data_IF_061541043170
#
_entry.id   IF_061541043170
#
_cell.length_a   1.000
_cell.length_b   1.000
_cell.length_c   1.000
_cell.angle_alpha   90.00
_cell.angle_beta   90.00
_cell.angle_gamma   90.00
#
_symmetry.space_group_name_H-M   'P 1'
#
loop_
_entity.id
_entity.type
_entity.pdbx_description
1 polymer ?
#
# COMPACT_ATOMS: atom_id res chain seq x y z
N UNK A 1 -82.62 22.74 1.20
CA UNK A 1 -80.95 22.94 2.32
C UNK A 1 -81.25 22.41 3.56
N UNK A 2 -81.89 22.90 4.27
CA UNK A 2 -82.21 22.75 5.67
C UNK A 2 -82.58 21.02 5.90
N UNK A 3 -83.13 20.64 5.06
CA UNK A 3 -83.13 18.90 5.21
C UNK A 3 -81.79 18.22 5.75
N UNK A 4 -81.16 18.83 4.89
CA UNK A 4 -79.35 17.86 5.28
C UNK A 4 -78.74 17.84 6.56
N UNK A 5 -78.89 19.47 7.45
CA UNK A 5 -78.40 19.26 8.46
C UNK A 5 -78.90 18.60 9.58
N UNK A 6 -80.43 18.33 9.49
CA UNK A 6 -81.12 17.58 10.26
C UNK A 6 -80.73 16.19 10.44
N UNK A 7 -80.93 15.31 9.20
CA UNK A 7 -80.68 13.86 8.96
C UNK A 7 -79.47 13.34 9.52
N UNK A 8 -79.33 12.39 10.56
CA UNK A 8 -78.43 11.98 10.88
C UNK A 8 -77.46 10.73 10.18
N UNK A 9 -78.20 10.42 9.18
CA UNK A 9 -77.76 9.94 8.15
C UNK A 9 -76.23 10.52 7.45
N UNK A 10 -76.66 11.87 7.42
CA UNK A 10 -75.96 13.04 6.25
C UNK A 10 -74.53 13.42 7.30
N UNK A 11 -74.17 13.34 8.79
CA UNK A 11 -73.20 13.43 9.00
C UNK A 11 -72.63 12.76 9.60
N UNK A 12 -73.04 11.29 9.10
CA UNK A 12 -72.22 9.65 9.10
C UNK A 12 -71.49 10.45 7.76
N UNK A 13 -72.00 10.62 6.72
CA UNK A 13 -71.85 10.35 5.35
C UNK A 13 -70.14 11.72 5.45
N UNK A 14 -70.52 12.97 6.11
CA UNK A 14 -69.20 13.59 5.75
C UNK A 14 -68.25 13.22 7.09
N UNK A 15 -68.55 12.80 7.73
CA UNK A 15 -67.28 12.70 9.02
C UNK A 15 -66.68 11.09 8.44
N UNK A 16 -67.33 10.02 8.09
CA UNK A 16 -66.46 9.15 7.12
C UNK A 16 -65.78 9.47 6.10
N UNK A 17 -66.39 10.64 5.04
CA UNK A 17 -65.36 11.28 3.79
C UNK A 17 -64.59 11.95 4.31
N UNK A 18 -64.55 12.88 5.69
CA UNK A 18 -63.54 13.48 5.97
C UNK A 18 -62.03 12.27 6.36
N UNK A 19 -62.27 11.52 7.34
CA UNK A 19 -61.70 10.16 8.06
C UNK A 19 -61.20 9.42 6.81
N UNK A 20 -62.28 9.13 5.44
CA UNK A 20 -61.16 8.56 4.72
C UNK A 20 -59.99 8.97 3.93
N UNK A 21 -59.99 10.34 3.83
CA UNK A 21 -58.58 10.93 3.61
C UNK A 21 -57.14 10.46 4.07
N UNK A 22 -57.38 10.55 5.70
CA UNK A 22 -56.12 10.75 6.09
C UNK A 22 -55.92 8.76 6.31
N UNK A 23 -57.12 7.81 6.07
CA UNK A 23 -56.79 6.64 5.76
C UNK A 23 -55.98 6.29 4.74
N UNK A 24 -56.64 6.56 3.93
CA UNK A 24 -56.05 6.85 2.16
C UNK A 24 -54.57 7.19 2.12
N UNK A 25 -54.21 8.23 2.51
CA UNK A 25 -52.88 9.27 2.66
C UNK A 25 -51.71 7.52 3.82
N UNK A 26 -52.33 7.62 4.74
CA UNK A 26 -51.96 6.15 5.40
C UNK A 26 -51.53 5.29 4.65
N UNK A 27 -52.16 4.60 3.81
CA UNK A 27 -52.03 3.25 2.82
C UNK A 27 -51.47 3.55 2.12
N UNK A 28 -51.56 5.09 1.40
CA UNK A 28 -50.41 5.44 0.45
C UNK A 28 -48.70 5.48 0.63
N UNK A 29 -48.33 6.24 1.59
CA UNK A 29 -47.46 6.31 2.45
C UNK A 29 -47.01 4.69 2.94
N UNK A 30 -47.49 3.80 3.64
CA UNK A 30 -47.43 2.33 3.87
C UNK A 30 -46.58 1.69 2.66
N UNK A 31 -47.27 2.21 1.49
CA UNK A 31 -47.31 1.38 0.32
C UNK A 31 -45.65 2.03 -0.34
N UNK A 32 -45.46 3.16 0.03
CA UNK A 32 -44.58 3.58 -0.72
C UNK A 32 -43.12 3.50 0.19
N UNK A 33 -43.62 3.29 1.18
CA UNK A 33 -42.33 2.93 2.32
C UNK A 33 -41.64 1.76 2.23
N UNK A 34 -42.55 0.68 2.01
CA UNK A 34 -42.66 -0.94 1.87
C UNK A 34 -41.26 -1.06 0.23
N UNK A 35 -41.97 0.26 -1.08
CA UNK A 35 -41.59 0.11 -1.88
C UNK A 35 -39.80 0.53 -1.61
N UNK A 36 -39.61 1.51 -0.95
CA UNK A 36 -38.27 2.13 -0.80
C UNK A 36 -37.55 1.28 0.16
N UNK A 37 -38.00 0.55 1.09
CA UNK A 37 -37.12 -0.19 1.95
C UNK A 37 -37.10 -1.91 0.61
N UNK A 38 -37.70 -2.07 0.02
CA UNK A 38 -37.38 -3.00 -1.65
C UNK A 38 -36.35 -2.52 -1.99
N UNK A 39 -36.23 -0.95 -2.19
CA UNK A 39 -35.34 -0.88 -3.17
C UNK A 39 -34.04 -0.61 -2.78
N UNK A 40 -33.75 -0.31 -1.52
CA UNK A 40 -33.07 0.05 -0.39
C UNK A 40 -32.34 -1.26 0.00
N UNK A 41 -33.06 -2.60 0.06
CA UNK A 41 -31.88 -3.96 0.30
C UNK A 41 -31.66 -4.08 -1.30
N UNK A 42 -32.34 -3.99 -2.25
CA UNK A 42 -31.76 -4.31 -3.60
C UNK A 42 -30.26 -3.38 -3.87
N UNK A 43 -30.36 -2.56 -3.59
CA UNK A 43 -28.99 -1.49 -3.91
C UNK A 43 -27.82 -1.76 -2.73
N UNK A 44 -27.95 -2.18 -1.43
CA UNK A 44 -27.10 -2.82 -0.43
C UNK A 44 -26.83 -4.27 -1.41
N UNK A 45 -27.34 -4.94 -1.40
CA UNK A 45 -27.17 -6.22 -2.11
C UNK A 45 -26.24 -5.90 -3.38
N UNK A 46 -26.19 -4.95 -4.23
CA UNK A 46 -25.81 -4.64 -5.70
C UNK A 46 -24.56 -4.04 -4.88
N UNK A 47 -24.25 -3.29 -3.77
CA UNK A 47 -22.86 -2.52 -3.21
C UNK A 47 -22.36 -3.30 -3.04
N UNK A 48 -22.91 -4.13 -1.80
CA UNK A 48 -21.77 -5.38 -1.44
C UNK A 48 -21.69 -6.17 -2.50
N UNK A 49 -21.88 -6.37 -3.31
CA UNK A 49 -21.36 -7.81 -4.66
C UNK A 49 -20.49 -6.58 -5.55
N UNK A 50 -20.25 -5.36 -5.56
CA UNK A 50 -19.62 -4.40 -6.25
C UNK A 50 -18.50 -4.69 -5.49
N UNK A 51 -18.67 -4.27 -3.89
CA UNK A 51 -17.84 -3.94 -3.21
C UNK A 51 -16.46 -5.27 -2.58
N UNK A 52 -17.49 -6.21 -2.68
CA UNK A 52 -16.43 -7.56 -2.47
C UNK A 52 -15.55 -8.18 -3.73
N UNK A 53 -16.14 -7.82 -5.01
CA UNK A 53 -15.90 -8.52 -6.06
C UNK A 53 -14.53 -7.14 -6.74
N UNK A 54 -14.64 -5.80 -6.11
CA UNK A 54 -13.50 -4.96 -6.32
C UNK A 54 -12.29 -5.61 -5.63
N UNK A 55 -12.76 -5.63 -4.32
CA UNK A 55 -11.81 -5.82 -3.18
C UNK A 55 -10.84 -6.91 -3.62
N UNK A 56 -11.55 -8.20 -4.07
CA UNK A 56 -11.30 -9.65 -4.61
C UNK A 56 -10.13 -9.08 -5.79
N UNK A 57 -10.19 -8.27 -6.79
CA UNK A 57 -9.19 -7.62 -7.68
C UNK A 57 -7.49 -6.99 -7.00
N UNK A 58 -8.09 -6.22 -6.42
CA UNK A 58 -7.00 -5.35 -5.26
C UNK A 58 -7.01 -3.52 -5.62
N UNK A 59 -6.17 -2.94 -5.15
CA UNK A 59 -6.02 -1.74 -5.91
C UNK A 59 -5.59 -1.46 -7.41
N UNK A 60 -4.85 -2.59 -7.53
CA UNK A 60 -4.13 -2.48 -9.20
C UNK A 60 -5.28 -3.10 -10.27
N UNK A 61 -6.10 -3.35 -9.85
CA UNK A 61 -7.32 -4.29 -10.59
C UNK A 61 -8.44 -3.54 -10.91
N UNK A 62 -9.03 -4.09 -12.56
CA UNK A 62 -10.30 -3.49 -12.99
C UNK A 62 -11.03 -3.50 -12.18
N UNK A 63 -11.15 -2.77 -10.95
CA UNK A 63 -12.64 -2.50 -10.50
C UNK A 63 -13.85 -1.62 -10.43
N UNK A 64 -13.43 -0.79 -11.32
CA UNK A 64 -14.30 -0.26 -12.06
C UNK A 64 -15.31 -0.72 -13.69
N UNK A 65 -14.98 -2.17 -13.58
CA UNK A 65 -15.95 -3.23 -14.47
C UNK A 65 -17.20 -3.70 -13.44
N UNK A 66 -17.35 -3.67 -11.89
CA UNK A 66 -17.74 -3.84 -11.02
C UNK A 66 -19.06 -2.80 -10.59
N UNK A 67 -18.25 -1.52 -11.14
CA UNK A 67 -19.47 -0.61 -10.65
C UNK A 67 -19.89 -0.50 -12.13
N UNK A 68 -19.84 -0.71 -13.36
CA UNK A 68 -20.49 -1.00 -14.51
C UNK A 68 -21.64 -1.93 -14.42
N UNK A 69 -21.13 -3.15 -14.53
CA UNK A 69 -22.19 -4.30 -13.44
C UNK A 69 -22.71 -4.31 -12.95
N UNK A 70 -22.49 -3.67 -11.50
CA UNK A 70 -24.19 -2.96 -11.11
C UNK A 70 -24.63 -2.00 -11.36
N UNK A 71 -24.19 -0.82 -12.15
CA UNK A 71 -25.06 -0.25 -13.02
C UNK A 71 -26.17 -0.64 -13.83
N UNK A 72 -25.87 -1.50 -14.55
CA UNK A 72 -26.32 -2.15 -15.68
C UNK A 72 -27.52 -3.51 -14.77
N UNK A 73 -27.39 -3.66 -13.87
CA UNK A 73 -27.73 -4.32 -12.76
C UNK A 73 -29.39 -3.82 -12.52
N UNK A 74 -28.78 -2.63 -11.81
CA UNK A 74 -29.47 -1.78 -11.27
C UNK A 74 -30.98 -1.21 -12.28
N UNK A 75 -30.55 -0.40 -13.35
CA UNK A 75 -30.95 -0.11 -14.62
C UNK A 75 -32.02 -0.79 -15.03
N UNK A 76 -31.33 -1.97 -14.98
CA UNK A 76 -32.10 -2.91 -16.00
C UNK A 76 -34.00 -3.77 -14.89
N UNK A 77 -33.57 -3.40 -13.62
CA UNK A 77 -34.31 -3.87 -12.48
C UNK A 77 -35.01 -2.64 -12.40
N UNK A 78 -34.47 -1.92 -12.03
CA UNK A 78 -35.37 -0.39 -11.18
C UNK A 78 -35.50 0.76 -12.40
N UNK A 79 -36.75 1.24 -12.04
CA UNK A 79 -36.41 2.55 -13.30
C UNK A 79 -36.35 3.63 -12.25
N UNK A 80 -34.53 3.69 -11.88
CA UNK A 80 -34.17 4.79 -11.18
C UNK A 80 -33.39 6.18 -11.94
N UNK A 81 -33.62 7.41 -11.32
CA UNK A 81 -33.23 8.33 -11.88
C UNK A 81 -31.98 9.00 -11.41
N UNK A 82 -30.97 9.79 -11.88
CA UNK A 82 -29.73 10.14 -11.29
C UNK A 82 -29.03 9.35 -10.85
N UNK A 83 -29.24 7.99 -10.97
CA UNK A 83 -28.44 6.90 -10.89
C UNK A 83 -26.80 7.21 -10.27
N UNK A 84 -26.37 7.16 -9.62
CA UNK A 84 -24.54 7.54 -9.47
C UNK A 84 -24.02 6.10 -8.90
N UNK A 85 -22.56 5.24 -9.41
CA UNK A 85 -22.06 4.14 -8.50
C UNK A 85 -20.69 4.58 -8.69
N UNK A 86 -20.06 4.98 -7.73
CA UNK A 86 -18.73 5.37 -7.03
C UNK A 86 -18.11 4.04 -6.58
N UNK A 87 -16.57 4.47 -6.37
CA UNK A 87 -15.97 3.24 -5.64
C UNK A 87 -14.55 3.75 -5.75
N UNK A 88 -13.94 3.64 -4.51
CA UNK A 88 -13.18 4.12 -4.15
C UNK A 88 -11.89 3.41 -3.42
N UNK A 89 -10.42 3.24 -3.06
CA UNK A 89 -9.60 3.06 -2.68
C UNK A 89 -9.81 3.74 -1.53
N UNK A 90 -9.65 3.28 -0.15
CA UNK A 90 -8.38 3.82 0.97
C UNK A 90 -7.42 2.83 1.91
N UNK A 91 -6.21 2.34 1.40
CA UNK A 91 -5.46 1.58 2.07
C UNK A 91 -6.19 0.18 1.23
N UNK A 92 -6.57 -0.78 2.49
CA UNK A 92 -7.01 -1.53 2.03
C UNK A 92 -8.69 -2.55 2.28
N UNK A 93 -9.11 -1.25 2.45
CA UNK A 93 -10.45 -0.32 2.19
C UNK A 93 -11.12 -0.86 0.92
N UNK A 94 -12.21 -1.08 0.22
CA UNK A 94 -12.66 -0.76 -1.36
C UNK A 94 -14.38 -0.10 -0.57
N UNK A 95 -13.81 0.83 -0.75
CA UNK A 95 -15.90 1.25 -0.86
C UNK A 95 -16.58 1.51 -1.83
N UNK A 96 -17.77 1.43 -1.84
CA UNK A 96 -18.60 1.37 -2.72
C UNK A 96 -19.80 2.10 -2.42
N UNK A 97 -20.09 3.26 -3.61
CA UNK A 97 -21.70 3.44 -2.96
C UNK A 97 -22.39 3.76 -4.13
N UNK A 98 -23.88 3.81 -4.00
CA UNK A 98 -24.77 3.11 -5.52
C UNK A 98 -25.46 4.47 -4.37
N UNK A 99 -26.00 5.37 -5.23
CA UNK A 99 -27.49 6.67 -5.40
C UNK A 99 -28.37 6.93 -6.04
N UNK A 100 -29.04 7.34 -5.79
CA UNK A 100 -29.81 8.01 -6.74
C UNK A 100 -31.95 8.07 -6.65
N UNK A 101 -32.35 8.62 -7.31
CA UNK A 101 -33.70 8.83 -7.01
C UNK A 101 -34.79 7.79 -7.13
N UNK A 102 -36.01 7.56 -6.49
CA UNK A 102 -37.08 6.40 -6.74
C UNK A 102 -38.69 7.91 -7.02
N UNK A 103 -39.32 7.43 -7.40
CA UNK A 103 -40.42 8.23 -7.88
C UNK A 103 -41.53 7.41 -7.00
N UNK A 104 -42.29 8.58 -5.92
CA UNK A 104 -43.30 7.59 -5.13
C UNK A 104 -44.52 7.01 -6.40
N UNK A 105 -45.04 6.36 -5.55
CA UNK A 105 -46.07 5.54 -6.09
C UNK A 105 -47.59 6.32 -5.55
N UNK A 106 -47.90 6.57 -4.26
CA UNK A 106 -48.98 6.97 -4.16
C UNK A 106 -48.73 8.37 -2.95
N UNK A 107 -47.70 8.54 -2.27
CA UNK A 107 -47.72 9.90 -1.75
C UNK A 107 -47.62 10.84 -2.44
N UNK A 108 -47.29 11.02 -4.00
CA UNK A 108 -47.62 12.21 -4.51
C UNK A 108 -49.19 12.62 -4.48
N UNK A 109 -49.98 12.20 -4.36
CA UNK A 109 -51.12 12.41 -4.26
C UNK A 109 -51.47 13.83 -2.67
N UNK A 110 -51.04 13.85 -2.27
CA UNK A 110 -50.86 14.52 -0.70
C UNK A 110 -49.90 15.70 -0.84
N UNK A 111 -50.77 16.95 -0.71
CA UNK A 111 -49.99 17.81 -0.96
C UNK A 111 -48.81 18.65 0.24
N UNK A 112 -48.02 18.75 -0.76
CA UNK A 112 -46.94 19.40 0.15
C UNK A 112 -45.55 17.92 0.68
N UNK A 113 -46.11 16.98 0.04
CA UNK A 113 -45.03 15.91 -0.31
C UNK A 113 -44.22 15.34 -1.95
N UNK A 114 -43.07 15.40 -1.93
CA UNK A 114 -42.41 15.12 -2.66
C UNK A 114 -42.90 13.83 -3.69
N UNK A 115 -42.67 14.03 -5.16
CA UNK A 115 -42.63 13.12 -6.08
C UNK A 115 -42.02 11.96 -5.98
N UNK A 116 -40.88 12.39 -5.27
CA UNK A 116 -39.65 11.20 -5.10
C UNK A 116 -38.65 11.25 -4.22
N UNK A 117 -38.00 10.42 -4.03
CA UNK A 117 -36.86 10.25 -2.77
C UNK A 117 -35.69 9.95 -3.15
N UNK A 118 -34.88 10.19 -2.55
CA UNK A 118 -33.20 9.81 -2.92
C UNK A 118 -32.93 8.41 -1.85
N UNK A 119 -32.42 7.80 -2.41
CA UNK A 119 -31.79 6.43 -1.62
C UNK A 119 -30.53 5.86 -2.26
N UNK A 120 -29.67 5.87 -1.31
CA UNK A 120 -28.16 5.42 -1.19
C UNK A 120 -28.19 4.60 -0.07
N UNK A 121 -26.98 3.70 -0.58
CA UNK A 121 -26.71 1.92 -0.17
C UNK A 121 -25.04 2.50 -0.15
N UNK A 122 -24.00 2.21 0.62
CA UNK A 122 -23.18 2.18 0.73
C UNK A 122 -22.67 0.52 1.31
N UNK A 123 -21.47 0.14 1.03
CA UNK A 123 -20.75 -1.14 1.43
C UNK A 123 -19.56 -1.01 1.37
N UNK A 124 -18.51 -1.46 2.41
CA UNK A 124 -16.58 -1.38 2.23
C UNK A 124 -16.42 -2.97 2.49
N UNK A 125 -16.02 -3.37 1.56
CA UNK A 125 -15.07 -4.40 1.58
C UNK A 125 -13.55 -4.01 1.78
N UNK A 126 -12.89 -5.15 2.71
CA UNK A 126 -11.50 -5.06 3.54
C UNK A 126 -11.07 -6.35 2.88
N UNK A 127 -9.81 -6.00 2.07
CA UNK A 127 -8.42 -6.81 1.55
C UNK A 127 -7.98 -7.45 2.64
N UNK A 128 -7.89 -8.71 2.85
CA UNK A 128 -6.89 -9.20 4.04
C UNK A 128 -5.67 -10.08 2.93
N UNK A 129 -4.85 -9.55 2.62
CA UNK A 129 -2.95 -10.18 2.44
C UNK A 129 -2.30 -11.23 3.01
N UNK A 130 -1.94 -12.47 2.86
CA UNK A 130 -0.78 -12.79 3.30
C UNK A 130 0.18 -12.11 3.20
N UNK A 131 0.68 -12.20 4.82
CA UNK A 131 1.84 -11.64 5.03
C UNK A 131 2.74 -11.77 4.48
N UNK A 132 4.11 -11.08 3.80
CA UNK A 132 5.36 -11.56 2.91
C UNK A 132 6.47 -11.15 4.40
N UNK A 133 7.16 -12.49 4.86
CA UNK A 133 7.63 -12.53 5.93
C UNK A 133 8.97 -12.66 5.10
N UNK A 134 10.28 -11.84 5.27
CA UNK A 134 11.93 -12.31 5.08
C UNK A 134 12.03 -12.69 5.96
N UNK A 135 12.76 -13.92 6.28
CA UNK A 135 13.89 -14.64 7.34
C UNK A 135 15.27 -13.54 7.64
N UNK A 136 15.99 -13.79 8.36
CA UNK A 136 17.44 -13.09 8.32
C UNK A 136 18.38 -13.18 7.26
N UNK A 137 19.48 -12.67 6.71
CA UNK A 137 20.00 -12.62 5.43
C UNK A 137 20.93 -14.29 6.11
N UNK A 138 21.26 -15.08 4.84
CA UNK A 138 22.15 -16.02 5.42
C UNK A 138 23.73 -15.35 4.92
N UNK A 139 23.74 -14.46 4.85
CA UNK A 139 25.28 -13.90 4.44
C UNK A 139 24.50 -12.59 4.65
N UNK A 140 25.86 -11.93 5.85
CA UNK A 140 25.75 -10.26 5.35
C UNK A 140 27.22 -10.24 5.68
N UNK A 141 27.83 -9.71 4.73
CA UNK A 141 29.15 -9.28 4.68
C UNK A 141 29.46 -7.91 4.15
N UNK A 142 30.38 -7.50 4.73
CA UNK A 142 30.98 -5.85 4.84
C UNK A 142 32.76 -6.18 4.36
N UNK A 143 33.06 -5.14 3.84
CA UNK A 143 34.40 -5.20 3.18
C UNK A 143 35.31 -4.79 4.33
N UNK A 144 36.38 -5.82 5.36
CA UNK A 144 36.96 -5.26 6.25
C UNK A 144 37.98 -4.60 5.47
N UNK A 145 38.55 -4.35 4.36
CA UNK A 145 39.23 -4.00 4.00
C UNK A 145 39.61 -2.36 3.70
N UNK A 146 37.81 -1.88 3.57
CA UNK A 146 37.55 -0.98 3.28
C UNK A 146 37.71 0.87 3.84
N UNK A 147 38.20 1.53 3.58
CA UNK A 147 38.41 2.53 4.24
C UNK A 147 37.49 3.12 5.32
N UNK A 148 35.95 3.20 4.67
CA UNK A 148 34.60 3.88 5.42
C UNK A 148 34.66 3.24 6.63
N UNK A 149 33.67 3.84 7.62
CA UNK A 149 32.73 2.76 8.31
C UNK A 149 31.34 2.56 7.67
N UNK A 150 31.15 1.23 7.31
CA UNK A 150 30.02 0.75 6.83
C UNK A 150 28.98 -0.11 8.08
N UNK A 151 27.88 0.53 8.15
CA UNK A 151 27.01 -0.31 8.49
C UNK A 151 25.55 -0.78 7.90
N UNK A 152 25.25 -2.10 7.92
CA UNK A 152 23.53 -2.11 7.30
C UNK A 152 22.39 -2.20 8.42
N UNK A 153 21.52 -1.28 8.19
CA UNK A 153 20.42 -1.43 8.88
C UNK A 153 19.61 -2.33 7.91
N UNK A 154 18.45 -2.90 8.48
CA UNK A 154 16.64 -3.35 7.82
C UNK A 154 15.81 -2.96 8.59
N UNK A 155 14.74 -2.52 7.76
CA UNK A 155 13.19 -1.62 8.09
C UNK A 155 12.50 -2.33 7.45
N UNK A 156 11.63 -2.10 8.00
CA UNK A 156 9.62 -2.00 7.44
C UNK A 156 9.58 -0.69 6.82
N UNK A 157 9.20 -0.85 5.22
CA UNK A 157 9.12 0.83 4.93
C UNK A 157 7.68 0.16 4.43
N UNK A 158 6.66 1.40 4.43
CA UNK A 158 5.31 1.48 4.24
C UNK A 158 4.68 2.44 2.65
N UNK A 159 5.08 1.73 1.78
CA UNK A 159 4.89 2.42 0.42
C UNK A 159 3.61 3.35 0.12
N UNK A 160 2.64 3.07 0.53
CA UNK A 160 1.65 3.98 0.30
C UNK A 160 2.05 5.60 -0.05
N UNK A 161 1.77 6.09 -1.02
CA UNK A 161 2.10 7.75 -1.29
C UNK A 161 0.88 8.45 -0.57
N UNK A 162 -0.07 7.77 -0.28
CA UNK A 162 -1.46 8.62 -0.02
C UNK A 162 -1.64 8.19 1.99
N UNK A 163 -0.39 7.67 2.47
CA UNK A 163 -0.45 7.75 3.41
C UNK A 163 -0.09 9.36 4.46
N UNK A 164 -0.45 9.53 5.37
CA UNK A 164 -0.20 10.60 6.31
C UNK A 164 0.92 10.84 6.86
N UNK A 165 1.50 9.89 6.56
CA UNK A 165 2.99 9.33 7.16
C UNK A 165 4.09 10.27 6.41
N UNK A 166 4.74 11.11 7.03
CA UNK A 166 5.98 11.33 6.42
C UNK A 166 7.35 10.76 5.71
N UNK A 167 8.12 11.00 4.82
CA UNK A 167 8.91 9.82 4.49
C UNK A 167 9.99 8.84 5.92
N UNK A 168 10.43 9.17 7.00
CA UNK A 168 10.87 8.92 7.83
C UNK A 168 9.93 7.89 8.50
N UNK A 169 8.52 8.57 8.96
CA UNK A 169 7.57 8.30 9.76
C UNK A 169 7.11 6.80 9.25
N UNK A 170 7.48 6.13 7.74
CA UNK A 170 7.04 5.17 6.61
C UNK A 170 8.37 4.26 7.26
N UNK A 171 9.35 4.68 8.00
CA UNK A 171 10.30 4.00 8.09
C UNK A 171 10.48 3.19 9.43
N UNK A 172 10.08 1.70 9.47
CA UNK A 172 9.83 1.13 11.17
C UNK A 172 10.33 0.51 11.05
N UNK A 173 10.41 0.30 12.53
CA UNK A 173 11.42 -0.99 13.32
C UNK A 173 13.15 -0.97 12.67
N UNK A 174 13.25 -0.19 12.86
CA UNK A 174 14.89 0.21 12.19
C UNK A 174 15.99 -0.72 12.96
N UNK A 175 17.07 -1.84 12.25
CA UNK A 175 17.46 -2.41 13.43
C UNK A 175 18.76 -2.78 12.46
N UNK A 176 19.61 -2.06 13.36
CA UNK A 176 21.24 -2.50 12.57
C UNK A 176 21.71 -4.21 12.69
N UNK A 177 21.99 -4.58 11.69
CA UNK A 177 22.40 -6.01 11.54
C UNK A 177 23.96 -6.38 11.77
N UNK A 178 24.67 -6.12 10.99
CA UNK A 178 26.17 -5.84 10.85
C UNK A 178 26.94 -4.46 10.21
N UNK A 179 28.29 -4.56 10.74
CA UNK A 179 29.34 -3.61 10.62
C UNK A 179 30.54 -4.07 9.62
N UNK A 180 31.43 -3.34 9.29
CA UNK A 180 32.65 -3.30 8.77
C UNK A 180 33.29 -3.26 9.77
N UNK A 181 33.26 -3.27 11.60
CA UNK A 181 34.49 -2.87 12.52
C UNK A 181 33.79 -3.91 13.40
N UNK A 182 33.75 -5.12 13.03
CA UNK A 182 33.27 -6.18 13.87
C UNK A 182 32.38 -5.93 14.94
N UNK A 183 31.50 -5.17 14.89
CA UNK A 183 30.38 -5.13 16.12
C UNK A 183 29.88 -6.48 15.74
N UNK A 184 29.00 -7.05 17.17
CA UNK A 184 28.63 -8.42 17.18
C UNK A 184 26.53 -7.79 17.66
N UNK A 185 26.13 -7.32 16.75
CA UNK A 185 24.38 -6.95 17.34
C UNK A 185 23.71 -7.98 17.49
N UNK A 186 23.38 -8.12 18.72
CA UNK A 186 21.96 -8.93 19.49
C UNK A 186 20.70 -8.11 18.53
N UNK A 187 20.09 -8.70 17.77
CA UNK A 187 18.85 -7.89 17.27
C UNK A 187 17.55 -8.92 17.34
N UNK A 188 16.35 -8.41 16.99
CA UNK A 188 15.15 -8.91 16.42
C UNK A 188 15.11 -8.71 15.30
N UNK A 189 15.15 -9.80 14.33
CA UNK A 189 14.68 -9.44 13.10
C UNK A 189 13.06 -8.76 12.57
N UNK A 190 13.04 -7.67 12.15
CA UNK A 190 11.50 -6.67 11.79
C UNK A 190 10.41 -7.53 11.07
N UNK A 191 9.59 -8.02 11.56
CA UNK A 191 8.03 -8.40 11.36
C UNK A 191 7.12 -7.38 10.60
N UNK A 192 7.33 -6.89 9.23
CA UNK A 192 6.33 -6.31 8.36
C UNK A 192 4.98 -5.97 8.74
N UNK A 193 4.52 -5.50 8.89
CA UNK A 193 2.94 -4.99 8.91
C UNK A 193 2.25 -5.34 7.50
N UNK A 194 0.97 -5.70 7.42
CA UNK A 194 0.13 -5.74 6.42
C UNK A 194 0.38 -4.76 5.01
N UNK A 195 0.86 -4.86 3.75
CA UNK A 195 1.19 -3.48 2.99
C UNK A 195 2.74 -3.10 3.06
N UNK A 196 3.25 -3.01 4.39
CA UNK A 196 4.74 -2.71 4.08
C UNK A 196 5.68 -3.68 4.04
N UNK A 197 7.13 -3.51 3.42
CA UNK A 197 8.13 -4.68 2.67
C UNK A 197 8.99 -4.15 3.49
N UNK A 198 9.70 -5.11 3.95
CA UNK A 198 11.65 -5.17 4.39
C UNK A 198 12.37 -4.71 2.98
N UNK A 199 13.18 -3.66 3.86
CA UNK A 199 13.97 -2.56 3.17
C UNK A 199 15.69 -2.36 4.13
N UNK A 200 16.46 -2.13 3.57
CA UNK A 200 17.71 -1.93 3.45
C UNK A 200 18.06 -0.68 3.42
N UNK A 201 18.80 0.13 4.70
CA UNK A 201 19.44 1.07 4.61
C UNK A 201 21.27 0.83 4.88
N UNK A 202 21.88 1.71 3.91
CA UNK A 202 23.61 1.45 4.32
C UNK A 202 23.70 2.91 4.53
N UNK A 203 24.64 2.76 5.58
CA UNK A 203 24.73 4.25 6.54
C UNK A 203 26.28 4.10 6.34
N UNK A 204 26.95 4.98 6.03
CA UNK A 204 28.51 5.28 5.89
C UNK A 204 28.75 6.38 6.23
N UNK A 205 30.03 6.02 6.55
CA UNK A 205 31.14 6.93 7.44
C UNK A 205 32.59 7.52 6.20
N UNK A 206 32.48 7.91 5.64
CA UNK A 206 33.70 8.08 5.10
C UNK A 206 35.41 8.27 5.67
N UNK A 207 36.33 7.94 5.63
CA UNK A 207 37.69 7.28 6.35
C UNK A 207 37.44 7.41 8.06
N UNK A 208 36.30 6.74 7.90
CA UNK A 208 36.08 6.44 9.51
C UNK A 208 36.07 5.10 9.95
N UNK A 209 36.54 3.95 8.90
CA UNK A 209 36.72 2.73 9.80
C UNK A 209 37.20 2.03 11.09
N UNK A 210 38.43 3.29 11.61
CA UNK A 210 39.15 3.16 12.49
C UNK A 210 39.33 4.00 13.88
N UNK A 211 38.08 4.90 13.25
CA UNK A 211 37.91 6.03 14.61
C UNK A 211 36.31 5.80 14.97
N UNK A 212 35.95 5.10 15.75
CA UNK A 212 35.14 4.62 16.18
C UNK A 212 34.18 6.25 17.10
N UNK A 213 34.90 6.71 17.35
CA UNK A 213 34.79 8.54 18.26
C UNK A 213 33.56 9.32 17.03
N UNK A 214 34.11 8.39 15.80
CA UNK A 214 32.62 9.10 14.78
C UNK A 214 32.19 8.44 14.15
N UNK A 215 31.45 7.22 14.40
CA UNK A 215 30.70 6.60 13.59
C UNK A 215 29.29 6.61 14.01
N UNK A 216 28.69 7.19 15.18
CA UNK A 216 27.64 7.88 15.36
C UNK A 216 27.04 9.62 16.00
N UNK A 217 28.67 10.06 16.13
CA UNK A 217 28.97 11.45 16.68
C UNK A 217 28.45 12.54 15.60
N UNK A 218 27.32 12.97 15.35
CA UNK A 218 27.18 13.81 13.93
C UNK A 218 27.57 15.33 14.35
N UNK A 219 28.05 15.56 15.45
CA UNK A 219 28.68 16.90 15.42
C UNK A 219 30.12 16.77 15.16
N UNK A 220 30.82 15.84 14.60
CA UNK A 220 31.55 15.73 13.49
C UNK A 220 31.97 15.84 12.11
N UNK A 221 30.72 15.56 11.72
CA UNK A 221 30.78 16.24 10.04
C UNK A 221 31.20 17.09 9.74
N UNK A 222 31.65 17.89 9.60
CA UNK A 222 32.33 19.31 9.75
C UNK A 222 33.84 19.38 9.59
N UNK A 223 34.48 17.86 10.00
CA UNK A 223 36.01 18.10 10.73
C UNK A 223 36.83 18.03 9.45
N UNK A 224 38.03 18.77 9.84
CA UNK A 224 39.17 18.61 8.34
C UNK A 224 39.45 17.16 7.71
N UNK A 225 39.17 15.93 8.65
CA UNK A 225 39.54 14.67 8.45
C UNK A 225 38.13 13.92 7.19
N UNK A 226 37.52 15.32 7.09
CA UNK A 226 36.52 15.15 6.02
C UNK A 226 36.89 16.04 4.93
N UNK A 227 38.22 15.40 4.20
CA UNK A 227 38.85 16.50 3.09
C UNK A 227 38.09 17.16 2.03
N UNK A 228 36.90 16.64 2.13
CA UNK A 228 35.82 17.52 1.15
C UNK A 228 35.09 18.53 2.38
N UNK A 229 34.99 19.85 1.60
CA UNK A 229 34.30 21.04 2.29
C UNK A 229 33.77 21.07 1.02
N UNK A 230 31.73 21.46 1.03
CA UNK A 230 31.02 21.82 2.16
C UNK A 230 30.52 20.39 2.67
N UNK A 231 30.58 19.10 2.01
CA UNK A 231 29.86 18.13 2.00
C UNK A 231 29.74 17.08 3.34
N UNK A 232 28.53 17.12 4.06
CA UNK A 232 29.08 15.35 4.79
C UNK A 232 29.47 14.65 4.67
N UNK A 233 30.20 13.92 5.39
CA UNK A 233 30.84 12.92 5.75
C UNK A 233 29.76 11.90 6.01
N UNK A 234 28.88 11.55 5.94
CA UNK A 234 28.18 10.61 6.03
C UNK A 234 26.95 10.51 5.42
N UNK A 235 26.67 9.57 5.44
CA UNK A 235 25.66 8.89 4.04
C UNK A 235 24.69 8.03 4.74
N UNK A 236 23.39 8.30 4.46
CA UNK A 236 22.19 7.15 4.33
C UNK A 236 21.81 7.06 3.04
N UNK A 237 21.66 5.77 2.86
CA UNK A 237 20.99 5.18 1.43
C UNK A 237 19.88 4.33 2.09
N UNK A 238 18.94 4.86 1.61
CA UNK A 238 17.51 4.06 1.83
C UNK A 238 17.05 2.86 0.48
N UNK A 239 17.28 2.21 0.34
CA UNK A 239 16.02 1.24 -0.41
C UNK A 239 14.76 1.54 -0.36
N UNK A 240 14.00 1.83 0.43
CA UNK A 240 12.76 2.17 0.51
C UNK A 240 11.81 1.53 -0.51
N UNK A 241 11.97 -0.30 -0.66
CA UNK A 241 11.31 -0.99 -1.64
C UNK A 241 9.99 -1.31 -1.56
N UNK A 242 9.40 -1.08 -2.73
CA UNK A 242 8.28 -1.93 -2.87
C UNK A 242 7.92 -2.57 -4.18
N UNK A 243 6.83 -3.44 -3.69
CA UNK A 243 6.75 -4.45 -4.57
C UNK A 243 5.53 -4.55 -5.97
N UNK A 244 5.79 -4.37 -7.21
CA UNK A 244 5.27 -3.71 -8.29
C UNK A 244 5.39 -5.39 -8.54
N UNK A 245 3.81 -6.01 -9.16
CA UNK A 245 4.08 -7.50 -9.29
C UNK A 245 4.98 -8.52 -8.74
N UNK A 246 5.12 -8.16 -7.78
CA UNK A 246 6.13 -9.37 -6.87
C UNK A 246 7.59 -8.91 -7.34
N UNK A 247 8.21 -8.10 -7.41
CA UNK A 247 9.21 -7.42 -8.13
C UNK A 247 9.67 -6.14 -7.30
N UNK A 248 10.99 -6.54 -6.69
CA UNK A 248 11.32 -5.11 -5.80
C UNK A 248 11.46 -4.11 -6.90
N UNK A 249 11.33 -2.82 -5.88
CA UNK A 249 11.55 -1.73 -6.87
C UNK A 249 11.81 -1.03 -5.73
N UNK A 250 13.52 -0.47 -5.06
CA UNK A 250 14.05 0.70 -4.66
C UNK A 250 13.79 1.75 -4.74
N UNK A 251 13.12 2.84 -4.12
CA UNK A 251 12.98 4.25 -4.72
C UNK A 251 12.77 5.14 -4.20
N UNK A 252 14.16 4.69 -3.11
CA UNK A 252 14.87 5.80 -1.81
C UNK A 252 15.99 5.91 -2.47
N UNK A 253 16.48 5.45 -3.49
CA UNK A 253 18.33 5.14 -3.74
C UNK A 253 17.84 6.21 -5.46
N UNK A 254 18.55 6.88 -5.21
CA UNK A 254 18.64 8.59 -6.31
C UNK A 254 20.13 8.29 -6.99
N UNK A 255 20.61 7.12 -6.33
CA UNK A 255 22.32 7.08 -6.77
C UNK A 255 22.25 5.17 -7.77
N UNK A 256 22.81 4.51 -8.12
CA UNK A 256 23.39 3.32 -8.80
C UNK A 256 24.04 2.69 -8.08
N UNK A 257 24.11 2.62 -6.96
CA UNK A 257 24.64 2.15 -5.47
C UNK A 257 24.57 0.78 -5.38
N UNK A 258 23.21 0.13 -5.82
CA UNK A 258 22.74 -1.00 -5.33
C UNK A 258 22.72 -2.09 -6.47
N UNK A 259 23.25 -3.16 -6.77
CA UNK A 259 23.22 -4.09 -7.55
C UNK A 259 22.09 -5.32 -7.04
N UNK A 260 20.93 -6.17 -7.56
CA UNK A 260 20.19 -7.26 -7.48
C UNK A 260 20.35 -7.85 -8.36
N UNK A 261 20.37 -9.26 -8.03
CA UNK A 261 20.39 -10.51 -8.41
C UNK A 261 19.45 -11.84 -8.05
N UNK A 262 18.39 -12.46 -8.74
CA UNK A 262 18.06 -13.40 -8.38
C UNK A 262 18.80 -14.88 -8.79
N UNK A 263 19.43 -15.72 -7.64
CA UNK A 263 19.50 -17.33 -7.77
C UNK A 263 18.89 -17.85 -7.81
N UNK A 264 18.47 -18.46 -8.39
CA UNK A 264 17.46 -19.95 -8.13
C UNK A 264 17.47 -20.89 -7.04
N UNK A 265 18.92 -21.35 -6.55
CA UNK A 265 19.31 -21.84 -5.46
C UNK A 265 20.59 -21.08 -4.60
N UNK A 266 20.47 -21.04 -3.16
CA UNK A 266 21.30 -20.53 -2.42
C UNK A 266 23.23 -20.95 -2.67
N UNK A 267 23.30 -22.38 -3.42
CA UNK A 267 25.04 -22.58 -3.97
C UNK A 267 25.11 -21.47 -5.56
N UNK A 268 24.00 -21.02 -6.31
CA UNK A 268 24.21 -20.65 -7.33
C UNK A 268 24.21 -18.77 -6.95
N UNK A 269 23.91 -18.69 -5.51
CA UNK A 269 24.52 -16.70 -5.06
C UNK A 269 26.02 -17.13 -4.57
N UNK A 270 26.96 -17.17 -6.04
CA UNK A 270 28.23 -16.98 -5.76
C UNK A 270 28.64 -16.11 -6.89
N UNK A 271 29.82 -15.79 -6.75
CA UNK A 271 30.48 -14.75 -8.16
C UNK A 271 30.89 -15.73 -9.22
N UNK A 272 30.41 -15.56 -10.37
CA UNK A 272 30.45 -16.19 -11.89
C UNK A 272 31.99 -16.80 -12.03
N UNK A 273 32.99 -16.36 -11.37
CA UNK A 273 33.87 -17.53 -11.54
C UNK A 273 34.17 -18.29 -10.21
N UNK A 274 32.94 -18.69 -9.32
CA UNK A 274 33.46 -19.61 -8.52
C UNK A 274 32.39 -20.26 -9.13
N UNK A 275 31.55 -20.35 -10.65
CA UNK A 275 30.07 -20.83 -10.83
C UNK A 275 28.86 -20.53 -10.46
N UNK A 276 28.72 -19.00 -10.18
CA UNK A 276 27.41 -19.28 -9.53
C UNK A 276 27.12 -17.82 -10.98
N UNK A 277 26.01 -17.24 -10.13
CA UNK A 277 25.45 -15.51 -11.42
C UNK A 277 25.71 -14.46 -10.83
N UNK A 278 26.09 -14.36 -9.43
CA UNK A 278 26.72 -12.72 -9.39
C UNK A 278 27.82 -12.37 -9.78
N UNK A 279 27.84 -11.12 -10.59
CA UNK A 279 28.41 -10.64 -11.58
C UNK A 279 30.08 -9.90 -10.47
N UNK A 280 30.75 -10.09 -11.24
CA UNK A 280 32.03 -9.60 -11.00
C UNK A 280 32.85 -8.84 -11.93
N UNK A 281 33.88 -7.70 -11.06
CA UNK A 281 34.76 -7.45 -11.96
C UNK A 281 34.51 -5.54 -11.82
N UNK A 282 35.25 -4.71 -12.23
CA UNK A 282 34.96 -2.97 -12.13
C UNK A 282 34.34 -2.69 -13.00
N UNK A 283 33.98 -1.34 -12.78
CA UNK A 283 33.32 0.08 -13.53
C UNK A 283 31.97 -0.48 -14.67
N UNK A 284 30.75 -1.74 -13.75
CA UNK A 284 29.95 -2.22 -13.68
C UNK A 284 28.87 -1.08 -14.15
N UNK A 285 27.96 -1.43 -14.30
CA UNK A 285 26.35 -1.20 -14.57
C UNK A 285 25.69 -1.80 -13.55
N UNK A 286 25.07 -1.59 -12.01
CA UNK A 286 24.32 -2.26 -11.52
C UNK A 286 23.37 -3.29 -12.40
N UNK A 287 22.92 -4.47 -12.18
CA UNK A 287 22.36 -5.62 -11.89
C UNK A 287 20.86 -4.87 -11.27
N UNK A 288 20.06 -5.16 -11.76
CA UNK A 288 18.81 -4.25 -11.14
C UNK A 288 17.47 -5.54 -11.81
N UNK A 289 17.13 -6.64 -10.83
CA UNK A 289 16.66 -8.21 -11.07
C UNK A 289 15.30 -7.48 -11.56
N UNK A 290 14.46 -8.14 -12.67
CA UNK A 290 13.15 -7.55 -12.85
C UNK A 290 12.30 -8.55 -12.80
N UNK A 291 12.85 -10.17 -12.51
CA UNK A 291 11.89 -11.24 -11.98
C UNK A 291 11.42 -11.03 -10.49
N UNK A 292 10.24 -11.75 -10.50
CA UNK A 292 9.86 -12.10 -9.23
C UNK A 292 10.50 -12.08 -8.12
N UNK A 293 10.74 -12.31 -6.82
CA UNK A 293 11.39 -12.82 -5.66
C UNK A 293 10.59 -14.05 -5.31
N UNK A 294 10.52 -15.48 -5.46
CA UNK A 294 9.65 -16.05 -4.90
C UNK A 294 10.36 -16.93 -4.11
N UNK A 295 9.26 -17.90 -3.12
CA UNK A 295 9.78 -18.64 -2.17
C UNK A 295 10.81 -19.99 -2.47
N UNK A 296 11.68 -20.07 -2.06
CA UNK A 296 12.71 -21.03 -1.79
C UNK A 296 13.92 -20.27 -2.93
N UNK A 297 13.78 -19.63 -3.54
CA UNK A 297 14.95 -18.95 -4.11
C UNK A 297 15.78 -17.69 -3.66
N UNK A 298 16.62 -16.83 -3.79
CA UNK A 298 17.35 -16.30 -3.16
C UNK A 298 18.04 -14.72 -4.24
N UNK A 299 17.55 -13.67 -3.03
CA UNK A 299 18.04 -12.48 -3.67
C UNK A 299 19.36 -12.16 -3.00
N UNK A 300 20.23 -11.47 -4.08
CA UNK A 300 21.90 -11.17 -3.28
C UNK A 300 21.72 -9.06 -4.05
N UNK A 301 21.90 -8.66 -2.57
CA UNK A 301 21.74 -7.60 -2.68
C UNK A 301 23.50 -7.16 -2.32
N UNK A 302 24.22 -6.20 -3.32
CA UNK A 302 25.36 -5.78 -3.67
C UNK A 302 25.93 -4.31 -3.67
N UNK A 303 26.28 -3.62 -2.67
CA UNK A 303 26.12 -2.33 -2.52
C UNK A 303 27.82 -1.84 -2.85
N UNK A 304 27.49 -0.74 -3.39
CA UNK A 304 28.90 0.16 -3.58
C UNK A 304 28.65 1.03 -1.96
N UNK A 305 30.03 1.08 -1.32
CA UNK A 305 29.92 1.76 -0.36
C UNK A 305 30.05 3.29 -1.13
N UNK A 306 30.73 3.38 -1.73
CA UNK A 306 30.87 4.77 -2.84
C UNK A 306 29.79 4.56 -4.05
N UNK A 307 28.79 5.03 -3.79
CA UNK A 307 27.83 5.35 -5.35
C UNK A 307 28.53 6.52 -6.51
N UNK A 308 28.18 5.84 -7.49
CA UNK A 308 29.10 6.27 -8.96
C UNK A 308 27.93 7.53 -9.11
N UNK A 309 28.40 8.49 -9.72
CA UNK A 309 28.44 9.78 -10.18
C UNK A 309 28.55 10.74 -8.89
N UNK A 310 28.70 10.29 -8.15
CA UNK A 310 28.62 11.59 -6.91
C UNK A 310 29.88 13.04 -8.10
N UNK A 311 29.51 13.87 -7.24
CA UNK A 311 30.44 15.13 -8.20
C UNK A 311 31.58 15.40 -7.24
N UNK A 312 32.86 15.78 -7.23
CA UNK A 312 33.83 15.77 -7.05
C UNK A 312 35.23 15.54 -8.24
N UNK A 313 36.56 15.34 -7.39
CA UNK A 313 37.26 14.90 -7.87
C UNK A 313 37.44 13.06 -8.06
N UNK A 314 37.12 12.01 -9.06
CA UNK A 314 37.06 10.92 -9.04
C UNK A 314 38.65 9.43 -9.46
N UNK A 315 39.18 10.28 -9.15
CA UNK A 315 40.83 10.31 -9.59
C UNK A 315 41.62 8.82 -8.85
N UNK A 316 41.59 9.17 -7.73
CA UNK A 316 41.87 7.99 -6.92
C UNK A 316 40.86 7.64 -5.64
N UNK A 317 40.96 6.95 -4.22
CA UNK A 317 40.36 6.51 -3.64
C UNK A 317 39.99 7.08 -2.62
N UNK A 318 40.90 8.33 -2.47
CA UNK A 318 40.67 9.71 -1.50
C UNK A 318 39.93 10.28 -1.43
N UNK A 319 39.44 10.64 -2.93
CA UNK A 319 38.17 11.37 -3.09
C UNK A 319 37.15 11.02 -3.69
N UNK A 320 35.91 11.89 -3.29
CA UNK A 320 34.59 11.51 -2.77
C UNK A 320 34.04 10.79 -4.06
N UNK A 321 34.68 11.53 -4.80
CA UNK A 321 33.57 10.54 -6.09
C UNK A 321 34.35 9.40 -6.83
N UNK A 322 35.28 9.07 -6.00
CA UNK A 322 35.85 7.51 -6.83
C UNK A 322 34.79 6.86 -6.24
N UNK A 323 34.93 5.61 -7.42
CA UNK A 323 34.21 4.24 -6.85
C UNK A 323 34.76 3.49 -7.92
N UNK A 324 34.84 2.21 -7.67
CA UNK A 324 35.42 1.08 -8.73
C UNK A 324 34.18 0.07 -9.22
N UNK A 325 32.95 0.85 -8.82
CA UNK A 325 31.59 0.05 -9.09
C UNK A 325 31.32 -1.72 -9.74
N UNK A 326 31.98 -2.38 -8.69
CA UNK A 326 32.17 -4.00 -8.72
C UNK A 326 30.81 -4.60 -7.67
N UNK A 327 30.06 -3.99 -7.15
CA UNK A 327 29.01 -3.83 -6.03
C UNK A 327 29.31 -5.26 -5.37
N UNK A 328 30.49 -5.39 -4.64
CA UNK A 328 30.90 -6.37 -3.62
C UNK A 328 31.17 -6.07 -2.34
N UNK A 329 31.44 -4.55 -1.91
CA UNK A 329 31.80 -3.95 -0.94
C UNK A 329 30.82 -4.72 0.19
N UNK A 330 29.59 -4.39 0.03
CA UNK A 330 28.88 -5.15 1.20
C UNK A 330 28.00 -5.70 0.36
N UNK A 331 27.59 -7.63 0.84
CA UNK A 331 27.05 -8.43 0.41
C UNK A 331 26.24 -9.23 1.28
N UNK A 332 24.53 -8.71 1.24
CA UNK A 332 23.52 -8.91 1.71
C UNK A 332 22.89 -10.59 0.41
N UNK A 333 23.00 -12.06 0.89
CA UNK A 333 22.07 -12.78 0.51
C UNK A 333 20.75 -13.06 1.04
N UNK A 334 19.47 -12.79 1.12
CA UNK A 334 18.36 -13.49 1.71
C UNK A 334 17.61 -14.84 0.67
N UNK A 335 17.20 -15.41 1.34
CA UNK A 335 15.99 -15.61 0.66
C UNK A 335 14.89 -15.24 0.70
N UNK A 336 14.14 -15.54 -0.29
CA UNK A 336 12.89 -14.80 -1.25
C UNK A 336 12.11 -15.27 -0.12
N UNK A 337 10.84 -13.71 0.22
CA UNK A 337 9.96 -13.72 1.18
C UNK A 337 9.29 -15.19 0.99
N UNK A 338 8.68 -15.75 2.57
CA UNK A 338 7.67 -16.49 2.33
C UNK A 338 6.30 -16.32 2.71
N UNK A 339 5.05 -16.64 2.28
CA UNK A 339 3.87 -16.23 2.51
C UNK A 339 3.58 -16.94 3.77
N UNK A 340 3.36 -15.87 4.94
CA UNK A 340 3.13 -16.35 6.33
C UNK A 340 1.24 -17.53 6.38
N UNK A 341 1.62 -18.24 6.41
CA UNK A 341 0.70 -19.18 6.07
C UNK A 341 -0.76 -19.20 7.25
N UNK A 342 -0.86 -18.12 7.80
CA UNK A 342 -1.46 -17.33 8.95
C UNK A 342 -2.75 -16.63 8.38
N UNK A 343 -2.31 -16.38 7.22
CA UNK A 343 -3.71 -15.10 6.35
C UNK A 343 -3.72 -15.84 5.13
N UNK A 344 -4.97 -16.77 4.67
CA UNK A 344 -5.60 -16.85 3.60
C UNK A 344 -5.98 -14.94 2.78
N UNK A 345 -5.24 -15.22 1.65
CA UNK A 345 -6.28 -13.74 0.82
C UNK A 345 -7.80 -14.02 1.19
N UNK A 346 -8.44 -13.69 2.02
CA UNK A 346 -9.58 -13.27 2.09
C UNK A 346 -10.39 -12.02 1.59
N UNK A 347 -11.31 -12.06 1.18
CA UNK A 347 -11.91 -10.47 1.17
C UNK A 347 -13.55 -10.60 2.29
N UNK A 348 -13.48 -9.77 2.99
CA UNK A 348 -15.17 -9.59 3.41
C UNK A 348 -15.48 -8.03 3.94
N UNK A 349 -16.90 -7.86 4.11
CA UNK A 349 -17.44 -6.96 3.96
C UNK A 349 -17.02 -6.31 5.40
N UNK A 350 -17.49 -5.09 5.72
CA UNK A 350 -16.69 -4.51 7.20
C UNK A 350 -17.94 -3.66 7.53
N UNK A 351 -18.02 -3.16 6.38
CA UNK A 351 -19.59 -2.22 6.77
C UNK A 351 -20.63 -1.99 5.48
#
# INVERSE_FOLDING_TARGET
MMKLLKDKAGNVAVTFALALVPLCGAGGLAVDTAQLMGVRAFLQNEADQAALNGAVEGPDGDYARYRSIAVDRIQSRRNMQNLAVTGAWTGHDYAVEISGTVNTALVHVMPGLGDSVNVRAEAVARLHQPLLQYEPPLISELDPDAGDYNRIYVYCFDPDPESDKTLEERRTQRTAIQDNAGTHYSYTWPRCEPGETISFELYNVRFSRTAPHRWDDASNDHGSWCHHRPDPCRFNYFTDTRLINNVEHHSGLELDILETKLCDTYEECKPVSQGGVIPQGTNRTPNRETRPCQPGKFMYYGWEDRPPGMPGPDSNWTQIGWTDRDYDDIRVIMECPQYDEVGERFVRLVR
#
